data_IF_349756313285
#
_entry.id   IF_349756313285
#
_cell.length_a   1.000
_cell.length_b   1.000
_cell.length_c   1.000
_cell.angle_alpha   90.00
_cell.angle_beta   90.00
_cell.angle_gamma   90.00
#
_symmetry.space_group_name_H-M   'P 1'
#
loop_
_entity.id
_entity.type
_entity.pdbx_description
1 polymer ?
#
# COMPACT_ATOMS: atom_id res chain seq x y z
N UNK A 1 -10.88 -2.22 7.27
CA UNK A 1 -10.17 -2.35 8.50
C UNK A 1 -8.60 -2.50 7.58
N UNK A 2 -7.43 -1.87 7.90
CA UNK A 2 -6.15 -1.84 7.55
C UNK A 2 -5.52 -1.72 8.51
N UNK A 3 -4.06 -2.11 8.28
CA UNK A 3 -2.99 -2.05 9.77
C UNK A 3 -2.65 -0.54 10.40
N UNK A 4 -3.77 0.17 9.82
CA UNK A 4 -3.21 1.67 10.48
C UNK A 4 -4.36 1.58 12.02
N UNK A 5 -5.16 0.89 11.75
CA UNK A 5 -6.52 0.34 12.76
C UNK A 5 -6.25 -0.36 13.94
N UNK A 6 -5.09 -0.87 13.37
CA UNK A 6 -4.28 -2.07 14.96
C UNK A 6 -3.90 -0.93 16.14
N UNK A 7 -3.78 -1.95 17.45
CA UNK A 7 -3.80 -1.37 18.67
C UNK A 7 -2.27 -1.33 18.46
N UNK A 8 -1.52 -0.33 19.34
CA UNK A 8 0.18 -1.15 19.51
C UNK A 8 0.37 -2.13 20.45
N UNK A 9 1.42 -2.73 19.78
CA UNK A 9 1.55 -4.36 20.39
C UNK A 9 0.55 -5.44 20.07
N UNK A 10 -0.01 -5.19 19.11
CA UNK A 10 -0.59 -5.88 18.41
C UNK A 10 -0.82 -5.58 16.45
N UNK A 11 0.43 -5.35 16.32
CA UNK A 11 0.73 -5.43 14.65
C UNK A 11 0.67 -6.40 13.91
N UNK A 12 0.05 -6.22 12.71
CA UNK A 12 0.14 -7.34 11.89
C UNK A 12 -1.31 -8.07 11.70
N UNK A 13 -2.09 -8.08 12.63
CA UNK A 13 -3.39 -8.12 12.89
C UNK A 13 -4.25 -8.49 11.28
N UNK A 14 -4.12 -7.32 10.94
CA UNK A 14 -5.46 -6.84 9.69
C UNK A 14 -4.53 -7.94 8.28
N UNK A 15 -3.17 -8.07 8.30
CA UNK A 15 -2.92 -8.89 7.44
C UNK A 15 -3.15 -10.33 7.84
N UNK A 16 -3.09 -10.85 9.16
CA UNK A 16 -3.58 -11.64 9.29
C UNK A 16 -4.84 -12.15 9.34
N UNK A 17 -5.63 -11.33 9.21
CA UNK A 17 -6.90 -12.11 8.63
C UNK A 17 -6.75 -11.75 7.71
N UNK A 18 -6.25 -11.44 6.74
CA UNK A 18 -6.44 -11.72 5.27
C UNK A 18 -5.97 -13.46 5.06
N UNK A 19 -5.33 -13.62 5.90
CA UNK A 19 -4.71 -15.26 5.77
C UNK A 19 -5.84 -16.29 6.47
N UNK A 20 -6.46 -15.21 7.61
CA UNK A 20 -7.13 -16.58 8.61
C UNK A 20 -8.64 -16.75 8.14
N UNK A 21 -8.94 -15.52 7.23
CA UNK A 21 -10.39 -16.04 6.79
C UNK A 21 -10.07 -16.67 5.38
N UNK A 22 -9.12 -17.35 4.96
CA UNK A 22 -9.23 -18.78 3.60
C UNK A 22 -9.16 -20.22 4.63
N UNK A 23 -9.10 -19.96 5.98
CA UNK A 23 -8.40 -21.41 6.75
C UNK A 23 -9.88 -22.15 6.96
N UNK A 24 -10.80 -21.25 6.39
CA UNK A 24 -12.33 -22.37 6.71
C UNK A 24 -13.87 -21.46 7.38
N UNK A 25 -14.78 -21.77 7.08
CA UNK A 25 -16.14 -21.67 7.60
C UNK A 25 -16.96 -22.75 8.33
N UNK A 26 -17.87 -22.89 8.81
CA UNK A 26 -19.11 -23.81 9.58
C UNK A 26 -19.10 -24.82 8.10
N UNK A 27 -19.19 -24.22 6.64
CA UNK A 27 -19.63 -24.72 5.39
C UNK A 27 -18.63 -25.16 4.74
N UNK A 28 -17.99 -24.65 5.16
CA UNK A 28 -16.10 -24.74 4.06
C UNK A 28 -15.30 -25.32 5.11
N UNK A 29 -14.72 -26.67 4.43
CA UNK A 29 -14.01 -27.23 5.24
C UNK A 29 -12.12 -26.37 5.13
N UNK A 30 -11.71 -26.39 6.46
CA UNK A 30 -10.18 -26.10 6.25
C UNK A 30 -9.83 -26.37 5.22
N UNK A 31 -9.18 -25.58 4.65
CA UNK A 31 -8.10 -25.51 3.62
C UNK A 31 -8.85 -25.57 2.27
N UNK A 32 -10.46 -26.09 1.78
CA UNK A 32 -11.24 -26.25 1.10
C UNK A 32 -10.98 -24.97 0.25
N UNK A 33 -11.43 -23.58 0.88
CA UNK A 33 -11.18 -22.55 -0.26
C UNK A 33 -10.96 -22.43 -1.66
N UNK A 34 -10.09 -22.62 -1.52
CA UNK A 34 -9.08 -22.27 -3.16
C UNK A 34 -9.32 -23.67 -4.08
N UNK A 35 -9.87 -25.10 -3.47
CA UNK A 35 -9.95 -26.15 -4.12
C UNK A 35 -11.28 -25.60 -4.80
N UNK A 36 -12.76 -24.97 -4.13
CA UNK A 36 -13.78 -24.42 -4.41
C UNK A 36 -13.85 -23.53 -5.18
N UNK A 37 -12.73 -23.01 -5.18
CA UNK A 37 -12.90 -21.63 -6.40
C UNK A 37 -12.23 -22.29 -7.74
N UNK A 38 -11.12 -23.12 -7.91
CA UNK A 38 -10.78 -23.87 -8.83
C UNK A 38 -11.58 -24.64 -9.55
N UNK A 39 -12.17 -25.47 -8.30
CA UNK A 39 -13.16 -26.49 -9.29
C UNK A 39 -14.40 -25.87 -9.76
N UNK A 40 -14.55 -24.84 -9.82
CA UNK A 40 -15.45 -23.84 -10.31
C UNK A 40 -15.19 -22.83 -11.71
N UNK A 41 -13.83 -23.02 -11.68
CA UNK A 41 -13.37 -22.02 -12.77
C UNK A 41 -12.64 -20.56 -12.23
N UNK A 42 -13.01 -20.70 -11.29
CA UNK A 42 -12.59 -19.27 -10.92
C UNK A 42 -10.82 -18.71 -10.14
N UNK A 43 -10.58 -17.82 -10.15
CA UNK A 43 -9.65 -17.37 -9.23
C UNK A 43 -10.12 -16.31 -8.07
N UNK A 44 -9.26 -16.46 -7.03
CA UNK A 44 -8.70 -15.88 -5.71
C UNK A 44 -7.45 -15.02 -5.45
N UNK A 45 -7.90 -14.01 -4.68
CA UNK A 45 -6.52 -13.22 -4.10
C UNK A 45 -7.11 -12.28 -3.38
N UNK A 46 -6.12 -11.82 -2.15
CA UNK A 46 -6.44 -10.74 -1.03
C UNK A 46 -5.22 -9.85 -1.00
N UNK A 47 -5.20 -9.03 -0.33
CA UNK A 47 -4.49 -7.84 0.03
C UNK A 47 -4.57 -6.84 0.99
N UNK A 48 -3.70 -6.65 1.85
CA UNK A 48 -3.64 -5.82 2.89
C UNK A 48 -3.19 -4.50 3.06
N UNK A 49 -3.56 -3.60 2.98
CA UNK A 49 -2.94 -2.10 3.22
C UNK A 49 -2.67 -1.10 4.19
N UNK A 50 -2.27 -0.49 4.61
CA UNK A 50 -2.54 0.45 5.82
C UNK A 50 -3.88 1.23 5.58
N UNK A 51 -4.94 1.00 4.89
CA UNK A 51 -5.96 1.93 5.10
C UNK A 51 -7.27 0.18 4.60
N UNK A 52 -7.14 -0.61 4.12
CA UNK A 52 -7.94 -1.33 4.18
C UNK A 52 -7.52 -2.87 3.90
N UNK A 53 -8.55 -3.82 4.15
CA UNK A 53 -8.53 -5.64 3.34
C UNK A 53 -9.37 -5.74 2.59
N UNK A 54 -8.81 -6.11 1.46
CA UNK A 54 -9.37 -6.51 0.06
C UNK A 54 -9.20 -7.82 -0.27
N UNK A 55 -10.58 -8.79 -0.03
CA UNK A 55 -10.78 -9.93 -0.83
C UNK A 55 -11.00 -9.74 -2.21
N UNK A 56 -11.00 -10.81 -3.29
CA UNK A 56 -12.18 -10.84 -4.57
C UNK A 56 -11.55 -12.24 -5.05
N UNK A 57 -12.84 -12.42 -5.70
CA UNK A 57 -12.59 -13.23 -6.43
C UNK A 57 -13.18 -13.24 -8.09
N UNK A 58 -12.82 -13.90 -8.65
CA UNK A 58 -13.65 -13.97 -10.30
C UNK A 58 -13.97 -15.09 -10.68
N UNK A 59 -15.04 -15.65 -11.23
CA UNK A 59 -15.77 -16.40 -11.63
C UNK A 59 -16.17 -16.69 -13.05
N UNK A 60 -16.51 -17.71 -13.69
CA UNK A 60 -17.20 -17.98 -15.06
C UNK A 60 -18.58 -17.39 -14.42
N UNK A 61 -19.63 -16.30 -15.53
CA UNK A 61 -20.85 -15.62 -15.51
C UNK A 61 -22.05 -16.69 -14.35
N UNK A 62 -22.05 -17.98 -14.90
CA UNK A 62 -23.20 -18.85 -14.24
C UNK A 62 -22.19 -19.52 -12.67
N UNK A 63 -21.40 -18.60 -12.26
CA UNK A 63 -20.63 -19.32 -10.89
C UNK A 63 -21.37 -18.20 -9.97
N UNK A 64 -21.68 -17.18 -10.21
CA UNK A 64 -22.02 -15.69 -9.79
C UNK A 64 -22.40 -16.35 -8.21
N UNK A 65 -23.52 -17.35 -8.11
CA UNK A 65 -24.49 -17.72 -6.83
C UNK A 65 -23.19 -18.27 -6.03
N UNK A 66 -22.30 -19.27 -6.23
CA UNK A 66 -20.68 -19.43 -5.13
C UNK A 66 -19.76 -18.67 -5.30
N UNK A 67 -19.35 -17.42 -5.58
CA UNK A 67 -19.12 -16.32 -5.31
C UNK A 67 -19.66 -15.62 -4.24
N UNK A 68 -20.62 -15.67 -4.24
CA UNK A 68 -21.82 -14.92 -3.04
C UNK A 68 -21.53 -15.59 -1.70
N UNK A 69 -22.33 -16.90 -2.25
CA UNK A 69 -22.17 -17.79 -0.73
C UNK A 69 -21.20 -18.18 -0.23
N UNK A 70 -19.56 -17.95 -0.99
CA UNK A 70 -18.58 -17.99 -0.13
C UNK A 70 -18.32 -16.75 0.92
N UNK A 71 -18.25 -15.76 0.28
CA UNK A 71 -18.05 -14.20 0.61
C UNK A 71 -19.21 -13.87 1.64
N UNK A 72 -20.63 -14.54 1.65
CA UNK A 72 -21.28 -14.57 3.01
C UNK A 72 -20.85 -15.66 3.67
N UNK A 73 -20.16 -16.70 3.90
CA UNK A 73 -20.05 -17.52 4.85
C UNK A 73 -18.28 -16.98 5.47
N UNK A 74 -17.86 -16.43 4.26
CA UNK A 74 -16.61 -15.06 5.23
C UNK A 74 -17.08 -14.61 6.50
N UNK A 75 -18.16 -13.51 6.06
CA UNK A 75 -18.68 -12.80 7.03
C UNK A 75 -19.38 -13.35 8.01
N UNK A 76 -20.56 -14.26 7.75
CA UNK A 76 -21.08 -14.94 8.57
C UNK A 76 -20.38 -15.88 9.73
N UNK A 77 -19.77 -16.95 9.26
CA UNK A 77 -19.24 -18.41 9.75
C UNK A 77 -17.86 -18.40 10.25
N UNK A 78 -16.99 -17.57 10.06
CA UNK A 78 -15.27 -17.64 10.01
C UNK A 78 -15.18 -18.17 11.01
N UNK A 79 -14.25 -19.66 11.17
CA UNK A 79 -13.62 -20.89 11.88
C UNK A 79 -12.42 -19.81 12.00
N UNK A 80 -12.45 -18.88 13.59
CA UNK A 80 -11.44 -18.72 14.46
C UNK A 80 -11.19 -19.28 15.48
N UNK A 81 -10.29 -20.39 15.10
CA UNK A 81 -9.78 -21.45 15.77
C UNK A 81 -8.65 -21.45 16.22
N UNK A 82 -8.32 -22.01 17.49
CA UNK A 82 -6.55 -22.15 17.86
C UNK A 82 -5.96 -22.53 16.75
N UNK A 83 -6.08 -23.62 15.83
CA UNK A 83 -5.18 -24.75 15.17
C UNK A 83 -5.18 -23.70 13.51
N UNK A 84 -6.06 -22.48 13.70
CA UNK A 84 -6.27 -21.68 12.46
C UNK A 84 -5.15 -20.37 12.40
N UNK A 85 -5.46 -20.26 13.62
CA UNK A 85 -4.36 -19.00 14.29
C UNK A 85 -2.87 -19.63 14.11
N UNK A 86 -2.48 -20.63 15.18
CA UNK A 86 -1.08 -21.26 15.14
C UNK A 86 -0.91 -21.45 13.63
N UNK A 87 -1.39 -21.94 12.56
CA UNK A 87 -1.18 -22.47 11.51
C UNK A 87 -0.64 -21.23 10.55
N UNK A 88 -1.64 -20.45 10.32
CA UNK A 88 -1.06 -18.99 9.61
C UNK A 88 -0.62 -18.07 10.38
N UNK A 89 -0.24 -18.24 11.52
CA UNK A 89 0.80 -17.49 12.79
C UNK A 89 2.49 -17.72 11.93
N UNK A 90 2.54 -19.12 11.87
CA UNK A 90 3.62 -19.49 11.13
C UNK A 90 3.93 -19.32 9.42
N UNK A 91 2.65 -18.87 8.50
CA UNK A 91 2.53 -18.83 7.61
C UNK A 91 3.25 -17.47 7.21
N UNK A 92 2.41 -16.20 8.18
CA UNK A 92 2.74 -14.80 7.73
C UNK A 92 4.27 -14.64 8.18
N UNK A 93 4.87 -15.20 9.88
CA UNK A 93 6.16 -14.90 9.99
C UNK A 93 7.44 -15.63 8.70
N UNK A 94 6.48 -16.80 7.79
CA UNK A 94 7.76 -17.28 7.03
C UNK A 94 7.80 -16.31 6.05
N UNK A 95 6.40 -15.64 5.74
CA UNK A 95 6.41 -14.66 4.47
C UNK A 95 7.18 -13.46 5.04
N UNK A 96 6.88 -12.96 6.08
CA UNK A 96 7.85 -11.99 6.65
C UNK A 96 9.05 -12.10 6.37
N UNK A 97 9.51 -13.31 6.39
CA UNK A 97 10.75 -13.73 6.63
C UNK A 97 11.46 -13.92 5.01
N UNK A 98 10.54 -14.28 4.47
CA UNK A 98 10.86 -14.49 2.94
C UNK A 98 10.88 -12.73 2.13
N UNK A 99 9.60 -12.19 2.41
CA UNK A 99 9.67 -10.49 1.53
C UNK A 99 10.48 -9.75 2.58
N UNK A 100 10.29 -9.26 3.77
CA UNK A 100 11.07 -8.36 4.54
C UNK A 100 12.76 -8.79 5.34
N UNK A 101 12.53 -10.10 5.08
CA UNK A 101 14.01 -10.13 6.48
C UNK A 101 15.16 -10.79 5.41
N UNK A 102 14.69 -11.89 4.75
CA UNK A 102 15.42 -12.70 3.77
C UNK A 102 15.99 -11.99 2.14
N UNK A 103 14.94 -11.12 2.10
CA UNK A 103 14.70 -10.43 0.82
C UNK A 103 15.79 -8.93 0.10
N UNK A 104 16.66 -8.83 -0.45
CA UNK A 104 17.34 -7.82 -0.65
C UNK A 104 16.39 -6.76 -0.95
N UNK A 105 16.83 -5.82 -0.43
CA UNK A 105 16.15 -4.12 0.09
C UNK A 105 14.49 -4.74 0.74
N UNK A 106 14.23 -5.37 0.92
CA UNK A 106 12.50 -6.09 1.33
C UNK A 106 12.06 -4.89 2.32
N UNK A 107 12.85 -4.57 3.27
CA UNK A 107 12.58 -3.33 3.91
C UNK A 107 12.45 -2.12 3.40
N UNK A 108 13.00 -1.78 2.25
CA UNK A 108 12.54 -0.57 1.07
C UNK A 108 11.24 -0.70 0.42
N UNK A 109 11.35 -2.19 0.28
CA UNK A 109 10.23 -2.46 -1.19
C UNK A 109 8.55 -2.26 -0.08
N UNK A 110 8.96 -3.17 1.07
CA UNK A 110 7.50 -3.20 2.16
C UNK A 110 7.58 -2.34 2.99
N UNK A 111 8.24 -1.05 2.56
CA UNK A 111 8.48 0.15 3.46
C UNK A 111 8.78 -0.11 4.68
N UNK A 112 9.24 -1.23 5.98
CA UNK A 112 9.15 -0.87 6.67
C UNK A 112 10.71 -0.68 7.45
N UNK A 113 11.46 -0.11 6.51
CA UNK A 113 12.83 0.81 6.54
C UNK A 113 12.70 2.20 6.46
N UNK A 114 11.54 2.65 6.17
CA UNK A 114 10.97 4.02 5.46
C UNK A 114 9.64 4.30 6.46
N UNK A 115 8.96 4.25 6.69
CA UNK A 115 8.01 4.92 7.39
C UNK A 115 8.00 4.83 8.81
N UNK A 116 8.55 3.64 9.25
CA UNK A 116 9.33 4.21 10.62
C UNK A 116 9.96 5.35 10.91
N UNK A 117 10.74 5.67 10.07
CA UNK A 117 11.52 7.12 9.77
C UNK A 117 10.50 8.16 10.11
N UNK A 118 9.45 8.06 9.02
CA UNK A 118 8.89 8.90 8.80
C UNK A 118 7.84 9.27 9.29
N UNK A 119 6.94 8.39 10.05
CA UNK A 119 5.88 8.36 10.86
C UNK A 119 6.44 8.24 12.23
N UNK A 120 6.22 9.04 13.60
CA UNK A 120 6.42 9.10 14.67
C UNK A 120 5.31 9.17 15.32
N UNK A 121 3.70 9.13 15.10
CA UNK A 121 2.95 9.34 16.00
C UNK A 121 1.66 8.26 14.82
N UNK A 122 1.73 8.57 13.82
CA UNK A 122 0.61 8.15 12.77
C UNK A 122 1.17 6.68 12.92
N UNK A 123 0.12 5.92 12.70
CA UNK A 123 0.28 4.17 12.50
C UNK A 123 0.85 3.67 11.49
N UNK A 124 0.59 4.72 10.54
CA UNK A 124 1.48 4.60 9.20
C UNK A 124 3.16 4.23 9.32
N UNK A 125 3.76 4.45 10.36
CA UNK A 125 4.90 4.18 10.72
C UNK A 125 5.00 2.72 11.01
N UNK A 126 4.04 2.27 11.36
CA UNK A 126 4.02 0.51 11.58
C UNK A 126 4.03 -0.47 10.24
N UNK A 127 4.60 -1.33 10.55
CA UNK A 127 4.80 -2.38 9.20
C UNK A 127 3.35 -3.17 8.81
N UNK A 128 2.96 -3.17 7.97
CA UNK A 128 1.34 -4.48 7.66
C UNK A 128 1.88 -5.43 7.86
N UNK A 129 2.57 -6.00 7.55
CA UNK A 129 2.83 -7.64 8.30
C UNK A 129 3.10 -7.73 9.97
N UNK A 130 2.85 -6.61 10.64
CA UNK A 130 3.33 -6.65 11.43
C UNK A 130 5.04 -6.97 12.09
N UNK A 131 5.39 -7.32 13.55
CA UNK A 131 6.50 -7.74 14.28
C UNK A 131 6.00 -9.43 14.25
N UNK A 132 7.19 -10.06 14.69
CA UNK A 132 7.39 -11.37 15.03
C UNK A 132 6.63 -11.20 16.45
N UNK A 133 7.27 -10.40 17.64
CA UNK A 133 6.76 -10.42 18.82
C UNK A 133 5.32 -10.37 19.05
N UNK A 134 4.85 -9.03 18.13
CA UNK A 134 3.25 -8.86 18.58
C UNK A 134 2.43 -10.16 17.89
N UNK A 135 2.83 -10.73 16.70
CA UNK A 135 2.36 -11.83 16.18
C UNK A 135 2.74 -13.70 17.42
N UNK A 136 3.41 -13.48 17.88
CA UNK A 136 3.84 -14.53 18.96
C UNK A 136 3.07 -14.18 20.41
N UNK A 137 2.48 -12.72 20.73
CA UNK A 137 1.58 -12.58 21.86
C UNK A 137 0.69 -12.97 21.66
N UNK A 138 -0.24 -12.93 20.27
CA UNK A 138 -1.55 -12.26 20.12
C UNK A 138 -2.05 -13.85 20.35
N UNK A 139 -3.03 -13.80 21.08
CA UNK A 139 -4.12 -14.99 21.50
C UNK A 139 -5.46 -14.61 21.14
N UNK A 140 -5.56 -16.35 20.94
CA UNK A 140 -7.35 -16.49 20.13
C UNK A 140 -8.44 -14.94 20.68
N UNK A 141 -8.62 -15.42 21.65
CA UNK A 141 -9.91 -14.65 22.19
C UNK A 141 -9.74 -13.20 21.74
N UNK A 142 -8.28 -12.50 21.50
CA UNK A 142 -7.96 -10.98 20.64
C UNK A 142 -8.47 -11.04 18.94
N UNK A 143 -8.48 -12.57 18.66
CA UNK A 143 -8.75 -12.64 17.09
C UNK A 143 -10.42 -12.95 17.31
N UNK A 144 -10.93 -12.92 17.81
CA UNK A 144 -12.29 -13.19 18.10
C UNK A 144 -13.10 -12.04 18.42
N UNK A 145 -12.48 -11.20 19.20
CA UNK A 145 -12.70 -10.04 19.41
C UNK A 145 -12.74 -8.53 18.11
N UNK A 146 -11.20 -9.01 17.49
CA UNK A 146 -11.09 -8.24 16.00
C UNK A 146 -12.13 -8.76 14.98
N UNK A 147 -12.43 -9.99 14.73
CA UNK A 147 -13.55 -10.37 13.81
C UNK A 147 -14.90 -9.30 14.00
N UNK A 148 -15.20 -9.84 15.28
CA UNK A 148 -16.53 -9.45 15.94
C UNK A 148 -16.44 -7.91 15.51
N UNK A 149 -15.50 -6.92 16.05
CA UNK A 149 -15.49 -5.18 15.71
C UNK A 149 -15.18 -4.73 14.72
N UNK A 150 -14.42 -5.78 13.52
CA UNK A 150 -13.95 -5.06 12.15
C UNK A 150 -14.86 -5.39 10.95
N UNK A 151 -15.36 -6.90 11.37
CA UNK A 151 -16.03 -7.79 9.85
C UNK A 151 -17.40 -7.79 10.36
N UNK A 152 -18.30 -6.73 9.93
CA UNK A 152 -19.57 -6.59 10.19
C UNK A 152 -19.84 -5.57 8.89
N UNK A 153 -21.19 -5.78 8.26
CA UNK A 153 -21.74 -4.83 7.18
C UNK A 153 -21.64 -3.46 7.00
N UNK A 154 -21.45 -2.75 8.02
CA UNK A 154 -21.34 -1.57 8.18
C UNK A 154 -19.63 -0.86 8.44
N UNK A 155 -19.08 -1.73 7.99
CA UNK A 155 -17.60 -1.75 7.48
C UNK A 155 -16.65 -2.26 6.47
N UNK A 156 -17.89 -2.86 5.94
CA UNK A 156 -17.55 -3.71 4.30
C UNK A 156 -18.24 -3.43 3.27
N UNK A 157 -17.47 -3.36 2.07
CA UNK A 157 -18.41 -3.12 0.50
C UNK A 157 -18.18 -4.35 0.14
N UNK A 158 -19.12 -4.81 -0.68
CA UNK A 158 -19.72 -5.75 -1.50
C UNK A 158 -19.45 -4.89 -3.00
N UNK A 159 -18.81 -5.28 -3.81
CA UNK A 159 -18.83 -4.76 -5.30
C UNK A 159 -19.20 -6.26 -6.13
N UNK A 160 -20.10 -6.30 -7.11
CA UNK A 160 -20.26 -7.25 -8.17
C UNK A 160 -19.63 -6.90 -9.30
N UNK A 161 -19.28 -7.21 -9.67
CA UNK A 161 -18.94 -6.61 -11.79
C UNK A 161 -19.06 -7.74 -12.59
N UNK A 162 -19.45 -7.71 -13.82
CA UNK A 162 -19.26 -8.49 -14.77
C UNK A 162 -20.79 -8.81 -15.98
N UNK A 163 -21.24 -9.64 -16.22
CA UNK A 163 -21.96 -10.07 -17.20
C UNK A 163 -23.20 -11.27 -15.50
N UNK A 164 -23.52 -9.85 -15.57
CA UNK A 164 -24.47 -10.25 -14.33
C UNK A 164 -26.11 -9.45 -14.56
N UNK A 165 -27.19 -10.15 -14.27
CA UNK A 165 -28.76 -9.59 -14.20
C UNK A 165 -28.27 -8.95 -12.79
N UNK A 166 -29.00 -7.55 -12.86
CA UNK A 166 -28.64 -6.77 -11.57
C UNK A 166 -29.82 -7.18 -10.83
N UNK A 167 -31.22 -7.29 -11.34
CA UNK A 167 -32.27 -7.70 -10.61
C UNK A 167 -31.97 -9.04 -9.75
N UNK A 168 -32.15 -10.23 -10.26
CA UNK A 168 -31.26 -11.64 -9.91
C UNK A 168 -29.96 -11.47 -9.05
N UNK A 169 -29.09 -11.00 -9.00
CA UNK A 169 -28.03 -10.61 -8.24
C UNK A 169 -28.65 -9.67 -7.34
N UNK A 170 -29.09 -8.77 -7.31
CA UNK A 170 -29.84 -8.16 -6.08
C UNK A 170 -30.20 -8.76 -4.89
N UNK A 171 -31.33 -10.08 -5.83
CA UNK A 171 -31.75 -10.75 -5.09
C UNK A 171 -31.13 -12.20 -4.25
N UNK A 172 -29.86 -12.15 -4.97
CA UNK A 172 -28.59 -13.21 -4.71
C UNK A 172 -28.11 -12.66 -3.27
N UNK A 173 -27.65 -11.43 -2.96
CA UNK A 173 -27.05 -10.37 -2.37
C UNK A 173 -28.14 -10.24 -0.88
N UNK A 174 -29.79 -9.91 -1.39
CA UNK A 174 -30.16 -10.10 0.39
C UNK A 174 -30.51 -11.61 0.81
N UNK A 175 -30.60 -12.92 -0.55
CA UNK A 175 -30.80 -13.99 0.33
C UNK A 175 -29.31 -14.50 1.36
N UNK A 176 -28.54 -14.06 0.32
CA UNK A 176 -27.07 -14.44 1.15
C UNK A 176 -26.47 -13.48 2.33
N UNK A 177 -26.71 -12.13 2.21
CA UNK A 177 -26.37 -11.33 3.33
C UNK A 177 -27.26 -10.52 3.78
N UNK A 178 -28.47 -10.40 3.44
CA UNK A 178 -29.47 -9.49 4.16
C UNK A 178 -29.82 -10.22 5.44
N UNK A 179 -29.08 -11.20 6.16
CA UNK A 179 -29.33 -11.87 7.66
C UNK A 179 -28.28 -11.79 8.30
N UNK A 180 -26.89 -10.79 7.92
CA UNK A 180 -26.01 -10.59 8.54
C UNK A 180 -26.17 -9.13 9.91
N UNK A 181 -26.20 -9.36 10.89
CA UNK A 181 -26.88 -8.25 11.98
C UNK A 181 -25.37 -7.19 11.65
N UNK A 182 -25.75 -5.82 11.58
CA UNK A 182 -24.96 -4.81 11.91
C UNK A 182 -24.17 -4.50 13.64
N UNK A 183 -23.29 -4.56 13.70
CA UNK A 183 -22.52 -4.33 15.48
C UNK A 183 -22.78 -2.64 15.58
N UNK A 184 -23.43 -1.96 16.55
CA UNK A 184 -23.60 -0.70 16.48
C UNK A 184 -22.13 0.33 16.58
N UNK A 185 -21.29 -0.78 17.89
CA UNK A 185 -20.05 -0.51 18.12
C UNK A 185 -18.53 -0.07 17.55
N UNK A 186 -19.34 -0.15 15.73
CA UNK A 186 -17.93 0.00 14.93
C UNK A 186 -17.83 1.05 14.63
N UNK A 187 -16.22 1.36 14.66
CA UNK A 187 -15.37 2.55 13.31
C UNK A 187 -15.77 3.78 14.25
N UNK A 188 -15.78 4.10 15.03
CA UNK A 188 -15.55 5.93 15.59
C UNK A 188 -13.74 5.82 14.76
N UNK A 189 -12.96 6.23 13.77
CA UNK A 189 -11.87 6.49 13.10
C UNK A 189 -11.56 7.81 14.21
N UNK A 190 -10.54 7.38 14.87
CA UNK A 190 -9.54 8.77 15.57
C UNK A 190 -8.46 9.17 14.71
N UNK A 191 -8.90 10.83 14.26
CA UNK A 191 -7.78 11.50 13.80
C UNK A 191 -6.56 12.11 14.66
N UNK A 192 -5.91 11.09 13.99
CA UNK A 192 -4.24 11.07 14.41
C UNK A 192 -3.60 11.96 13.77
N UNK A 193 -2.77 12.58 14.31
CA UNK A 193 -2.07 14.06 13.45
C UNK A 193 -0.43 14.12 13.76
N UNK A 194 0.13 13.27 12.75
CA UNK A 194 1.51 13.02 12.86
C UNK A 194 2.22 14.75 12.84
N UNK A 195 3.42 14.76 13.59
CA UNK A 195 3.97 16.20 13.64
C UNK A 195 4.25 16.51 12.15
N UNK A 196 4.56 17.94 12.04
CA UNK A 196 5.20 18.24 10.69
C UNK A 196 6.75 17.96 10.97
N UNK A 197 7.38 17.52 9.83
CA UNK A 197 8.70 17.28 9.61
C UNK A 197 9.18 18.97 9.32
N UNK A 198 10.29 19.64 10.25
CA UNK A 198 10.38 20.87 10.38
C UNK A 198 11.82 20.93 9.91
N UNK A 199 12.39 19.83 10.10
CA UNK A 199 14.15 19.98 9.42
C UNK A 199 14.28 18.24 8.91
N UNK A 200 15.93 18.78 8.22
CA UNK A 200 15.98 16.99 7.86
C UNK A 200 15.61 16.24 8.73
N UNK A 201 15.50 14.89 8.92
CA UNK A 201 16.20 14.14 9.48
C UNK A 201 16.36 13.09 8.82
N UNK A 202 17.30 12.48 9.63
CA UNK A 202 18.73 11.76 9.42
C UNK A 202 18.31 10.22 9.72
N UNK A 203 18.43 8.67 9.03
CA UNK A 203 18.27 7.43 9.47
C UNK A 203 19.51 6.53 8.75
N UNK A 204 19.74 5.31 9.06
CA UNK A 204 20.32 4.61 8.41
C UNK A 204 19.52 3.21 8.88
N UNK A 205 19.26 2.62 7.82
CA UNK A 205 18.63 1.18 7.60
C UNK A 205 20.04 -0.01 7.38
N UNK A 206 20.17 -0.82 7.82
CA UNK A 206 20.96 -1.97 7.30
C UNK A 206 20.32 -3.40 6.90
N UNK A 207 20.40 -3.69 5.61
CA UNK A 207 20.47 -5.14 5.13
C UNK A 207 21.48 -6.09 5.03
N UNK A 208 22.18 -7.31 6.06
CA UNK A 208 22.51 -8.16 5.56
C UNK A 208 22.65 -8.94 3.63
N UNK A 209 21.58 -8.95 3.30
CA UNK A 209 21.40 -9.58 1.94
C UNK A 209 21.76 -8.42 1.21
N UNK A 210 21.83 -7.40 1.15
CA UNK A 210 22.32 -5.99 -0.41
C UNK A 210 23.84 -6.52 0.00
N UNK A 211 24.85 -6.05 -1.16
CA UNK A 211 25.84 -5.77 -0.99
C UNK A 211 26.49 -4.47 -1.41
N UNK A 212 24.84 -3.90 -2.25
CA UNK A 212 24.98 -2.45 -2.78
C UNK A 212 24.20 -1.30 -2.10
N UNK A 213 24.46 0.05 -1.48
CA UNK A 213 23.99 0.64 -0.64
C UNK A 213 22.83 1.14 -1.46
N UNK A 214 21.65 1.75 -0.71
CA UNK A 214 21.12 2.84 -1.40
C UNK A 214 20.84 4.22 -0.75
N UNK A 215 20.54 5.47 -1.47
CA UNK A 215 20.20 6.65 -0.47
C UNK A 215 18.67 6.79 -0.77
N UNK A 216 17.87 7.45 0.17
CA UNK A 216 17.07 7.54 -0.02
C UNK A 216 16.16 8.96 0.64
N UNK A 217 15.38 9.20 0.09
CA UNK A 217 14.48 10.98 0.69
C UNK A 217 13.25 10.50 0.59
N UNK A 218 12.44 10.56 1.73
CA UNK A 218 10.95 10.57 1.99
C UNK A 218 10.55 11.07 3.06
N UNK A 219 8.85 11.89 2.41
CA UNK A 219 8.14 13.16 2.61
C UNK A 219 6.70 12.33 2.96
N UNK A 220 6.40 13.50 4.21
CA UNK A 220 4.89 13.39 3.92
C UNK A 220 4.31 14.25 3.17
N UNK A 221 3.16 13.85 2.93
CA UNK A 221 2.26 14.27 1.59
C UNK A 221 0.97 14.11 2.01
N UNK A 222 0.10 15.24 0.88
CA UNK A 222 -1.07 14.85 1.14
C UNK A 222 -1.96 13.79 0.64
N UNK A 223 -3.41 13.54 1.25
CA UNK A 223 -4.03 12.34 0.92
C UNK A 223 -4.59 12.34 -0.01
N UNK A 224 -5.30 10.96 -0.24
CA UNK A 224 -5.37 10.32 -1.39
C UNK A 224 -6.78 11.21 -2.25
N UNK A 225 -7.63 11.53 -1.46
CA UNK A 225 -8.43 12.74 -2.13
C UNK A 225 -7.99 13.85 -2.80
N UNK A 226 -6.77 14.52 -2.33
CA UNK A 226 -6.52 15.96 -2.73
C UNK A 226 -5.62 15.57 -4.13
N UNK A 227 -5.57 16.83 -4.86
CA UNK A 227 -5.37 16.83 -6.01
C UNK A 227 -4.03 17.18 -6.56
N UNK A 228 -3.24 16.86 -5.27
CA UNK A 228 -1.79 17.56 -4.99
C UNK A 228 -1.19 15.94 -5.00
N UNK A 229 -1.72 14.94 -4.34
CA UNK A 229 -1.60 13.58 -4.41
C UNK A 229 -1.22 12.76 -6.05
N UNK A 230 -2.05 13.19 -6.89
CA UNK A 230 -2.25 12.79 -7.96
C UNK A 230 -1.16 13.69 -9.28
N UNK A 231 -1.21 14.86 -8.31
CA UNK A 231 0.17 16.01 -9.31
C UNK A 231 1.90 15.24 -8.82
N UNK A 232 1.83 14.20 -7.74
CA UNK A 232 2.68 13.53 -7.18
C UNK A 232 3.61 12.73 -7.98
N UNK A 233 2.57 11.95 -8.30
CA UNK A 233 2.38 11.06 -9.85
C UNK A 233 3.12 11.48 -10.87
N UNK A 234 2.38 12.73 -11.30
CA UNK A 234 3.14 13.01 -12.30
C UNK A 234 4.96 13.33 -12.09
N UNK A 235 5.17 13.75 -10.97
CA UNK A 235 6.29 14.29 -10.52
C UNK A 235 7.36 12.80 -10.25
N UNK A 236 6.54 11.83 -9.78
CA UNK A 236 7.25 10.32 -9.83
C UNK A 236 7.41 10.35 -11.38
N UNK A 237 6.80 9.94 -12.30
CA UNK A 237 7.01 9.55 -13.58
C UNK A 237 8.09 10.59 -14.46
N UNK A 238 8.53 11.84 -14.11
CA UNK A 238 8.81 13.17 -14.32
C UNK A 238 10.45 12.32 -14.12
N UNK A 239 10.63 12.22 -12.51
CA UNK A 239 12.28 11.88 -11.96
C UNK A 239 12.30 10.10 -12.49
N UNK A 240 11.79 9.02 -12.40
CA UNK A 240 12.04 7.90 -12.52
C UNK A 240 10.84 6.99 -13.67
N UNK A 241 10.40 7.71 -14.44
CA UNK A 241 9.30 7.11 -15.22
C UNK A 241 9.98 6.50 -16.50
N UNK A 242 10.85 5.31 -16.52
CA UNK A 242 11.69 4.66 -17.01
C UNK A 242 13.08 5.64 -18.28
N UNK A 243 13.37 4.96 -18.92
CA UNK A 243 15.37 5.35 -19.15
C UNK A 243 15.01 6.78 -19.22
N UNK A 244 13.79 7.30 -20.19
CA UNK A 244 13.89 9.05 -20.95
C UNK A 244 13.56 9.88 -19.51
N UNK A 245 13.37 9.37 -18.34
CA UNK A 245 13.47 10.17 -17.13
C UNK A 245 14.31 10.92 -16.63
N UNK A 246 14.37 12.12 -15.54
CA UNK A 246 15.06 12.76 -15.25
C UNK A 246 16.69 12.45 -14.61
N UNK A 247 16.05 11.53 -13.71
CA UNK A 247 17.12 10.85 -12.61
C UNK A 247 17.93 10.04 -13.28
N UNK A 248 17.01 9.17 -14.05
CA UNK A 248 17.80 7.94 -15.30
C UNK A 248 18.94 8.89 -15.50
N UNK A 249 18.38 9.34 -16.77
CA UNK A 249 19.33 10.07 -17.30
C UNK A 249 20.71 10.79 -17.01
N UNK A 250 20.60 11.16 -15.65
CA UNK A 250 21.22 12.20 -14.65
C UNK A 250 22.75 11.67 -14.07
N UNK A 251 21.34 10.30 -13.22
CA UNK A 251 22.26 9.34 -12.34
C UNK A 251 22.99 8.17 -12.94
N UNK A 252 21.99 7.43 -13.98
CA UNK A 252 22.50 6.60 -14.54
C UNK A 252 23.17 6.29 -15.77
N UNK A 253 22.91 7.82 -16.51
CA UNK A 253 23.50 7.59 -18.13
C UNK A 253 24.95 8.37 -18.09
N UNK A 254 24.64 9.64 -17.65
CA UNK A 254 25.58 10.79 -17.60
C UNK A 254 26.62 10.85 -16.68
N UNK A 255 26.30 10.78 -15.43
CA UNK A 255 27.32 10.70 -14.23
C UNK A 255 27.86 9.12 -13.60
N UNK A 256 26.81 8.36 -14.18
CA UNK A 256 27.05 6.70 -13.49
C UNK A 256 27.00 6.74 -12.08
N UNK A 257 26.33 7.40 -10.94
CA UNK A 257 26.71 7.31 -9.77
C UNK A 257 25.84 6.44 -9.16
N UNK A 258 24.71 5.82 -9.96
CA UNK A 258 23.66 5.05 -9.56
C UNK A 258 23.50 4.16 -10.55
N UNK A 259 23.19 2.44 -10.19
CA UNK A 259 22.96 1.31 -11.09
C UNK A 259 21.53 1.64 -11.05
N UNK A 260 20.21 1.65 -10.56
CA UNK A 260 18.83 2.09 -10.52
C UNK A 260 18.64 3.65 -9.80
N UNK A 261 17.55 4.21 -10.09
CA UNK A 261 16.92 5.21 -9.29
C UNK A 261 15.20 5.17 -9.39
N UNK A 262 14.52 5.44 -7.94
CA UNK A 262 13.57 4.99 -8.07
C UNK A 262 12.64 6.62 -7.57
N UNK A 263 11.62 6.67 -7.71
CA UNK A 263 10.40 7.61 -7.07
C UNK A 263 9.22 7.52 -7.06
N UNK A 264 8.23 6.73 -6.30
CA UNK A 264 6.69 6.45 -6.50
C UNK A 264 6.03 7.54 -4.99
N UNK A 265 5.13 7.84 -5.54
CA UNK A 265 3.76 8.31 -4.43
C UNK A 265 3.15 7.32 -3.89
N UNK A 266 3.03 7.42 -2.71
CA UNK A 266 1.66 6.58 -2.41
C UNK A 266 0.51 7.13 -1.41
N UNK A 267 -0.47 7.71 -2.25
CA UNK A 267 -1.15 8.82 -1.42
C UNK A 267 -2.46 7.62 -0.36
N UNK A 268 -2.38 7.84 0.51
CA UNK A 268 -3.07 6.87 1.19
C UNK A 268 -4.34 7.89 1.95
N UNK A 269 -5.23 7.12 3.00
CA UNK A 269 -6.73 8.17 3.43
C UNK A 269 -6.54 8.79 4.29
N UNK A 270 -4.93 9.02 5.29
CA UNK A 270 -4.87 10.00 5.56
C UNK A 270 -3.77 10.81 5.99
N UNK A 271 -2.12 10.55 5.27
CA UNK A 271 -1.42 11.04 4.88
C UNK A 271 -1.15 9.93 3.56
N UNK A 272 -0.31 11.03 2.59
CA UNK A 272 0.64 10.33 1.87
C UNK A 272 2.27 10.46 1.75
N UNK A 273 2.86 9.37 1.09
CA UNK A 273 3.98 9.13 0.95
C UNK A 273 4.50 9.87 -0.27
N UNK A 274 5.86 10.45 -0.13
CA UNK A 274 6.11 10.36 -1.46
C UNK A 274 7.96 9.98 -1.16
N UNK A 275 8.71 9.28 -1.48
CA UNK A 275 10.05 8.34 -1.82
C UNK A 275 10.78 8.14 -3.33
N UNK A 276 11.69 8.66 -2.94
CA UNK A 276 12.60 8.66 -4.13
C UNK A 276 14.05 8.55 -3.98
N UNK A 277 14.95 7.67 -4.05
CA UNK A 277 16.28 7.43 -4.51
C UNK A 277 16.89 6.51 -5.35
N UNK A 278 18.21 6.50 -4.95
CA UNK A 278 18.74 5.35 -5.86
C UNK A 278 20.08 4.50 -5.44
N UNK A 279 20.14 3.75 -6.18
CA UNK A 279 21.14 2.31 -5.88
C UNK A 279 22.23 2.49 -6.20
N UNK A 280 23.17 2.60 -5.38
CA UNK A 280 24.70 2.97 -5.98
C UNK A 280 25.42 2.44 -6.79
N UNK A 281 26.47 2.89 -7.43
CA UNK A 281 27.17 2.27 -8.37
C UNK A 281 28.59 2.83 -7.68
N UNK A 282 29.46 1.30 -7.85
CA UNK A 282 30.52 2.00 -6.69
C UNK A 282 30.78 2.15 -5.49
N UNK A 283 31.66 3.03 -5.36
CA UNK A 283 31.70 3.37 -3.53
C UNK A 283 30.81 4.59 -3.50
N UNK A 284 30.08 4.90 -2.51
CA UNK A 284 29.11 5.93 -2.35
C UNK A 284 30.23 6.83 -1.75
N UNK A 285 29.42 7.92 -2.67
CA UNK A 285 29.67 9.33 -2.58
C UNK A 285 28.14 10.28 -2.28
N UNK A 286 28.00 10.00 -1.11
CA UNK A 286 26.40 10.86 -0.31
C UNK A 286 26.24 12.38 -0.43
N UNK A 287 27.67 12.87 -0.74
CA UNK A 287 27.39 14.34 -1.39
C UNK A 287 26.95 14.77 -2.83
N UNK A 288 27.49 13.70 -3.46
CA UNK A 288 27.01 14.25 -5.16
C UNK A 288 25.61 13.16 -5.07
N UNK A 289 25.78 11.88 -4.62
CA UNK A 289 24.00 11.55 -4.73
C UNK A 289 22.71 12.85 -4.38
N UNK A 290 23.15 13.28 -3.28
CA UNK A 290 21.96 14.57 -2.24
C UNK A 290 22.35 15.29 -3.45
N UNK A 291 23.36 15.92 -3.82
CA UNK A 291 22.94 17.02 -4.41
C UNK A 291 22.28 17.14 -5.72
N UNK A 292 22.58 15.39 -6.39
CA UNK A 292 21.78 15.29 -7.77
C UNK A 292 21.36 15.09 -7.86
N UNK A 293 20.38 14.35 -6.64
CA UNK A 293 18.90 14.56 -6.24
C UNK A 293 17.95 15.44 -6.01
N UNK A 294 18.61 16.83 -5.42
CA UNK A 294 18.33 17.80 -4.86
C UNK A 294 18.29 18.74 -6.13
N UNK A 295 19.10 18.91 -6.73
CA UNK A 295 19.03 19.70 -7.98
C UNK A 295 17.72 19.17 -9.19
N UNK A 296 17.72 17.96 -9.20
CA UNK A 296 16.42 17.85 -10.11
C UNK A 296 15.04 18.55 -9.13
N UNK A 297 15.07 18.13 -8.05
CA UNK A 297 14.06 19.10 -7.45
C UNK A 297 13.80 19.89 -7.69
N UNK A 298 15.02 20.83 -7.49
CA UNK A 298 14.72 21.76 -7.71
C UNK A 298 14.77 22.24 -8.75
N UNK A 299 15.17 21.69 -10.50
CA UNK A 299 14.26 22.21 -11.60
C UNK A 299 13.18 22.46 -11.51
N UNK A 300 12.23 21.05 -11.00
CA UNK A 300 10.79 21.18 -11.04
C UNK A 300 9.75 22.12 -10.26
N UNK A 301 10.93 22.75 -9.07
CA UNK A 301 10.70 24.10 -8.39
C UNK A 301 10.54 24.97 -8.92
N UNK A 302 11.72 25.53 -9.95
CA UNK A 302 11.96 26.45 -10.56
C UNK A 302 11.39 26.79 -11.67
N UNK A 303 11.45 25.58 -12.66
CA UNK A 303 11.49 25.81 -14.57
C UNK A 303 9.71 24.64 -14.27
N UNK A 304 9.09 25.40 -15.34
CA UNK A 304 8.48 24.77 -15.93
C UNK A 304 8.75 23.15 -16.75
N UNK A 305 7.46 22.25 -16.74
CA UNK A 305 8.04 21.14 -17.80
C UNK A 305 8.14 21.25 -19.16
N UNK A 306 8.67 20.37 -19.90
CA UNK A 306 8.19 20.97 -21.55
C UNK A 306 7.04 20.19 -22.14
N UNK A 307 6.45 21.11 -23.18
CA UNK A 307 5.18 20.69 -23.85
C UNK A 307 5.37 19.04 -24.15
N UNK A 308 6.12 18.88 -24.61
CA UNK A 308 6.62 17.12 -25.22
C UNK A 308 6.89 16.19 -23.79
N UNK A 309 7.37 16.73 -22.72
CA UNK A 309 7.50 16.02 -21.16
C UNK A 309 5.87 15.82 -21.05
N UNK A 310 5.03 17.05 -20.75
CA UNK A 310 3.88 16.63 -20.17
C UNK A 310 2.55 16.49 -20.99
N UNK A 311 2.70 16.07 -22.55
CA UNK A 311 1.92 15.00 -23.11
C UNK A 311 2.18 13.79 -23.15
N UNK A 312 3.88 13.30 -22.89
CA UNK A 312 3.82 11.98 -22.70
C UNK A 312 3.31 11.26 -21.56
N UNK A 313 3.28 12.54 -20.59
CA UNK A 313 2.68 11.95 -18.86
C UNK A 313 1.07 12.15 -19.11
N UNK A 314 0.62 12.43 -19.17
CA UNK A 314 -0.56 12.87 -19.82
C UNK A 314 -0.95 11.50 -20.52
N UNK A 315 -0.50 11.03 -21.80
CA UNK A 315 -1.28 9.72 -22.84
C UNK A 315 -0.47 8.26 -21.35
N UNK A 316 0.36 9.35 -20.97
CA UNK A 316 0.81 7.56 -20.16
C UNK A 316 -0.37 7.28 -18.83
N UNK A 317 -0.65 8.22 -18.49
CA UNK A 317 -1.98 8.37 -17.36
C UNK A 317 -2.96 8.02 -17.72
N UNK A 318 -3.65 8.58 -18.83
CA UNK A 318 -4.99 8.28 -19.62
C UNK A 318 -4.90 6.40 -20.03
N UNK A 319 -3.61 6.04 -20.41
CA UNK A 319 -3.31 4.49 -20.96
C UNK A 319 -3.42 3.59 -19.79
N UNK A 320 -2.91 4.03 -19.06
CA UNK A 320 -2.70 3.63 -17.53
C UNK A 320 -4.18 2.99 -16.70
N UNK A 321 -4.68 4.09 -17.13
CA UNK A 321 -6.12 4.42 -16.16
C UNK A 321 -6.92 3.32 -16.87
N UNK A 322 -7.18 3.09 -18.25
CA UNK A 322 -7.63 2.34 -19.04
C UNK A 322 -7.26 0.88 -19.25
N UNK A 323 -5.99 0.73 -19.12
CA UNK A 323 -5.61 -0.46 -18.83
C UNK A 323 -6.04 -0.66 -17.31
N UNK A 324 -6.30 -0.31 -15.94
CA UNK A 324 -6.41 -0.75 -14.80
C UNK A 324 -7.86 -0.80 -14.69
N UNK A 325 -8.73 -0.50 -15.57
CA UNK A 325 -10.23 -0.33 -15.43
C UNK A 325 -10.35 -1.10 -16.76
N UNK A 326 -10.02 -2.33 -17.59
CA UNK A 326 -10.39 -3.01 -18.10
C UNK A 326 -10.68 -4.61 -18.36
N UNK A 327 -10.68 -4.61 -17.28
CA UNK A 327 -11.10 -6.48 -16.51
C UNK A 327 -12.24 -5.86 -15.59
N UNK A 328 -13.00 -7.00 -15.38
CA UNK A 328 -13.77 -7.06 -14.48
C UNK A 328 -13.65 -6.90 -12.84
N UNK A 329 -12.35 -7.32 -12.61
CA UNK A 329 -11.48 -7.93 -11.35
C UNK A 329 -10.93 -5.67 -10.96
N UNK A 330 -10.38 -5.34 -12.26
CA UNK A 330 -9.87 -4.02 -11.98
C UNK A 330 -11.12 -3.02 -12.06
N UNK A 331 -12.05 -2.66 -12.37
CA UNK A 331 -13.22 -2.30 -12.10
C UNK A 331 -14.12 -2.53 -11.02
N UNK A 332 -13.82 -3.35 -9.92
CA UNK A 332 -14.65 -3.90 -8.93
C UNK A 332 -13.27 -3.44 -8.00
N UNK A 333 -12.28 -3.30 -8.12
CA UNK A 333 -11.37 -2.97 -7.35
C UNK A 333 -10.84 -1.38 -7.57
N UNK A 334 -11.49 -0.34 -8.14
CA UNK A 334 -11.73 0.52 -8.29
C UNK A 334 -13.06 1.00 -7.76
N UNK A 335 -14.17 0.47 -7.68
CA UNK A 335 -15.34 1.08 -7.26
C UNK A 335 -15.09 0.63 -5.72
N UNK A 336 -14.56 -0.22 -5.17
CA UNK A 336 -14.57 -0.46 -4.25
C UNK A 336 -14.09 0.61 -3.20
N UNK A 337 -12.78 0.88 -3.58
CA UNK A 337 -11.55 1.41 -3.46
C UNK A 337 -12.08 3.37 -3.27
N UNK A 338 -12.95 3.27 -4.59
CA UNK A 338 -12.92 4.96 -4.08
C UNK A 338 -14.68 5.08 -3.23
N UNK A 339 -15.28 4.13 -3.20
CA UNK A 339 -16.56 4.12 -1.94
C UNK A 339 -15.91 3.98 -0.82
N UNK A 340 -15.11 2.31 -0.50
CA UNK A 340 -14.38 2.50 0.62
C UNK A 340 -13.87 3.46 1.48
N UNK A 341 -12.49 4.66 0.77
CA UNK A 341 -11.67 5.35 0.91
C UNK A 341 -11.81 6.33 0.65
N UNK A 342 -12.97 7.14 -0.31
CA UNK A 342 -13.16 8.47 -0.55
C UNK A 342 -15.08 8.49 -0.60
N UNK A 343 -15.71 7.46 -0.31
CA UNK A 343 -17.43 7.89 -0.36
C UNK A 343 -17.76 7.94 -1.47
N UNK A 344 -17.47 7.73 -2.44
CA UNK A 344 -18.12 7.91 -3.69
C UNK A 344 -17.33 7.08 -4.84
N UNK A 345 -18.47 5.99 -5.67
CA UNK A 345 -18.08 5.22 -6.63
C UNK A 345 -18.31 5.92 -7.84
N UNK A 346 -18.55 6.83 -8.50
CA UNK A 346 -18.67 7.72 -9.23
C UNK A 346 -17.15 8.52 -9.63
N UNK A 347 -16.23 8.32 -8.47
CA UNK A 347 -15.11 9.23 -8.51
C UNK A 347 -14.38 7.95 -9.77
N UNK A 348 -14.18 6.74 -10.48
CA UNK A 348 -14.25 5.98 -11.74
C UNK A 348 -15.00 6.60 -12.83
N UNK A 349 -15.44 7.19 -13.19
CA UNK A 349 -15.74 8.05 -14.04
C UNK A 349 -14.94 9.39 -14.03
N UNK A 350 -14.32 10.05 -13.13
CA UNK A 350 -13.91 11.50 -12.86
C UNK A 350 -12.32 11.29 -12.81
N UNK A 351 -11.72 10.12 -12.66
CA UNK A 351 -10.04 10.10 -12.36
C UNK A 351 -9.54 10.60 -13.47
N UNK A 352 -9.92 10.00 -14.89
CA UNK A 352 -8.98 11.08 -16.06
C UNK A 352 -9.28 12.01 -15.78
N UNK A 353 -10.43 12.79 -15.63
CA UNK A 353 -10.42 14.38 -15.91
C UNK A 353 -10.00 14.82 -14.69
N UNK A 354 -9.06 14.37 -13.74
CA UNK A 354 -8.71 15.03 -12.36
C UNK A 354 -6.99 15.19 -13.08
N UNK A 355 -6.51 13.86 -13.83
CA UNK A 355 -5.14 14.08 -14.24
C UNK A 355 -5.31 14.76 -15.43
N UNK A 356 -6.24 15.00 -16.11
CA UNK A 356 -6.18 15.90 -17.39
C UNK A 356 -6.21 17.81 -16.88
N UNK A 357 -6.49 17.40 -15.53
CA UNK A 357 -6.92 19.14 -15.15
C UNK A 357 -5.42 19.92 -14.51
N UNK A 358 -4.49 18.78 -14.13
CA UNK A 358 -3.25 18.86 -13.40
C UNK A 358 -2.03 20.01 -14.76
N UNK A 359 -1.89 20.88 -13.95
CA UNK A 359 -1.47 21.76 -15.10
C UNK A 359 0.48 21.88 -14.50
N UNK A 360 1.13 22.25 -15.95
CA UNK A 360 2.51 22.22 -15.19
C UNK A 360 3.25 23.19 -14.44
N UNK A 361 2.34 24.16 -14.13
CA UNK A 361 2.34 25.26 -13.11
C UNK A 361 1.99 24.51 -11.49
N UNK A 362 0.82 23.19 -11.82
CA UNK A 362 0.76 22.48 -10.37
C UNK A 362 2.06 21.71 -9.80
N UNK A 363 2.27 21.42 -10.76
CA UNK A 363 3.52 20.41 -10.72
C UNK A 363 4.68 21.28 -10.33
N UNK A 364 5.05 22.62 -10.78
CA UNK A 364 5.74 22.94 -10.15
C UNK A 364 5.54 23.65 -8.69
N UNK A 365 4.20 24.54 -8.35
CA UNK A 365 3.73 24.49 -7.12
C UNK A 365 3.92 23.10 -6.13
N UNK A 366 3.38 22.15 -6.52
CA UNK A 366 3.35 20.77 -5.64
C UNK A 366 4.83 20.11 -5.36
N UNK A 367 6.09 20.65 -5.78
CA UNK A 367 7.32 20.56 -6.11
C UNK A 367 7.77 21.54 -4.85
N UNK A 368 7.11 22.51 -4.97
CA UNK A 368 7.82 23.41 -4.01
C UNK A 368 6.82 23.69 -2.66
N UNK A 369 5.51 23.01 -2.24
CA UNK A 369 5.17 22.71 -1.75
C UNK A 369 5.64 21.60 -0.37
N UNK A 370 6.05 20.34 -1.09
CA UNK A 370 5.77 18.90 -0.42
C UNK A 370 7.64 18.50 -0.83
N UNK A 371 8.29 19.16 -1.61
CA UNK A 371 9.80 18.54 -2.09
C UNK A 371 10.41 19.10 -1.54
N UNK A 372 10.93 19.93 -0.28
CA UNK A 372 11.35 20.95 0.68
C UNK A 372 12.64 19.93 1.33
N UNK A 373 14.11 20.48 1.10
CA UNK A 373 15.34 19.35 1.89
C UNK A 373 14.79 19.43 3.42
N UNK A 374 14.48 20.21 4.64
CA UNK A 374 13.92 20.23 5.57
C UNK A 374 12.55 19.66 6.25
N UNK A 375 11.79 19.14 4.98
CA UNK A 375 10.59 18.52 5.17
C UNK A 375 10.76 16.82 4.70
N UNK A 376 11.83 16.73 4.81
CA UNK A 376 12.07 14.71 4.50
C UNK A 376 12.88 14.23 6.10
N UNK A 377 12.55 13.12 5.35
CA UNK A 377 13.65 11.76 6.29
C UNK A 377 14.88 11.68 4.96
N UNK A 378 16.22 11.10 5.48
CA UNK A 378 17.13 11.07 4.56
C UNK A 378 17.79 9.27 4.81
N UNK A 379 17.56 8.80 4.67
CA UNK A 379 18.11 7.17 4.72
C UNK A 379 19.49 6.85 4.06
N UNK A 380 20.17 6.64 4.84
CA UNK A 380 21.22 5.52 4.46
C UNK A 380 20.56 4.03 4.71
N UNK A 381 20.80 3.55 2.86
CA UNK A 381 20.81 1.84 3.22
C UNK A 381 21.94 1.49 3.13
N UNK A 382 22.75 0.44 4.10
CA UNK A 382 23.55 0.08 4.07
C UNK A 382 23.75 -1.83 4.10
N UNK A 383 25.02 -2.02 3.58
CA UNK A 383 25.00 -3.57 4.09
C UNK A 383 25.69 -4.04 4.83
N UNK A 384 24.85 -4.92 5.37
CA UNK A 384 25.71 -5.47 6.88
C UNK A 384 24.89 -5.38 7.79
N UNK A 385 25.39 -5.37 9.56
CA UNK A 385 24.17 -5.60 10.72
C UNK A 385 24.63 -3.85 11.25
N UNK A 386 23.72 -3.48 11.82
CA UNK A 386 23.95 -2.45 12.64
C UNK A 386 24.85 -3.02 14.01
N UNK A 387 25.99 -1.67 13.69
CA UNK A 387 27.04 -1.51 14.58
C UNK A 387 26.62 -1.59 16.24
N UNK A 388 27.24 -2.78 17.06
CA UNK A 388 27.06 -2.93 18.20
C UNK A 388 27.19 -1.32 18.98
N UNK A 389 26.26 -0.77 19.52
CA UNK A 389 26.60 0.49 20.22
C UNK A 389 27.35 0.07 21.72
N UNK A 390 29.04 0.67 21.64
CA UNK A 390 29.64 0.38 22.78
C UNK A 390 29.12 0.90 23.91
N UNK A 391 28.06 0.43 24.65
CA UNK A 391 27.74 1.14 25.82
C UNK A 391 28.80 0.91 27.33
N UNK A 392 30.30 0.47 26.66
CA UNK A 392 31.38 1.08 27.47
C UNK A 392 31.86 2.17 28.19
N UNK A 393 31.22 3.35 26.88
CA UNK A 393 31.88 4.71 27.64
C UNK A 393 30.59 5.57 28.57
N UNK A 394 30.20 5.39 29.46
CA UNK A 394 29.69 5.84 30.31
C UNK A 394 31.12 6.55 31.61
#
# INVERSE_FOLDING_TARGET
IGAKDEIEGRTGFAHFFEHLLFEGTENIERGKWFDIVSANGGSNNANTTQDRTYYYETFPSNKLEIGLWMESERMLHPKIEKIGVDTQNEVVKEEKRQRIDNAPYGKIIYRTGIDNHLFKVHPYGRSVIGSMDDLDAAELNEFISFNEKYYNPNNAVLVVTGDIDIAETKSLIMDYFGTIENNAESNVKLEIIEPAIIETRYATEYDTNIQIPAYIFSYITPKSVEKDAYTLDYISSILTGGNSSRMYKRMVDKDKVALQVLAFNQANQDYGTYTMGAIIKGEPNWDILKTTMDEEIKKLQTELISEKEYQKLQNQFETNYVQANSTVEGIASSLAKYYMLQGETNRINKQLDIYRTITKEDIKRVANTYLNPNQRVEIKYLSGTEPVKDTTKQ
#
